data_IF_170398284790
#
_entry.id   IF_170398284790
#
_cell.length_a   1.000
_cell.length_b   1.000
_cell.length_c   1.000
_cell.angle_alpha   90.00
_cell.angle_beta   90.00
_cell.angle_gamma   90.00
#
_symmetry.space_group_name_H-M   'P 1'
#
loop_
_entity.id
_entity.type
_entity.pdbx_description
1 polymer ?
#
# COMPACT_ATOMS: atom_id res chain seq x y z
N UNK A 1 8.98 -5.71 -5.99
CA UNK A 1 6.70 -5.64 -5.36
C UNK A 1 6.63 -3.81 -5.87
N UNK A 2 5.77 -3.71 -6.11
CA UNK A 2 4.70 -2.45 -5.81
C UNK A 2 3.83 -2.29 -4.95
N UNK A 3 3.95 -1.62 -3.88
CA UNK A 3 3.07 -1.43 -2.80
C UNK A 3 2.83 -0.33 -2.91
N UNK A 4 0.74 -0.15 -2.61
CA UNK A 4 0.26 0.96 -2.94
C UNK A 4 -0.19 0.79 -0.85
N UNK A 5 0.28 2.10 -0.07
CA UNK A 5 -0.19 2.25 0.95
C UNK A 5 -1.48 3.08 0.81
N UNK A 6 -2.10 3.41 1.89
CA UNK A 6 -3.12 3.99 2.05
C UNK A 6 -3.58 5.43 1.85
N UNK A 7 -2.99 6.69 1.10
CA UNK A 7 -2.90 7.50 0.71
C UNK A 7 -2.67 7.22 -0.80
N UNK A 8 -1.77 6.40 -1.57
CA UNK A 8 -1.88 5.66 -2.73
C UNK A 8 -3.60 5.33 -3.08
N UNK A 9 -4.03 4.31 -2.08
CA UNK A 9 -5.42 4.24 -2.55
C UNK A 9 -6.26 5.14 -2.66
N UNK A 10 -6.24 6.08 -1.74
CA UNK A 10 -7.11 7.09 -1.86
C UNK A 10 -6.61 8.08 -2.84
N UNK A 11 -5.55 8.24 -3.62
CA UNK A 11 -5.70 8.75 -4.98
C UNK A 11 -6.16 7.94 -5.90
N UNK A 12 -5.74 6.75 -5.77
CA UNK A 12 -6.33 5.79 -7.19
C UNK A 12 -7.85 5.89 -7.04
N UNK A 13 -8.24 5.77 -5.90
CA UNK A 13 -9.95 5.66 -5.82
C UNK A 13 -10.28 7.12 -6.64
N UNK A 14 -9.55 8.43 -6.74
CA UNK A 14 -9.97 9.60 -6.93
C UNK A 14 -9.29 9.86 -8.45
N UNK A 15 -9.19 9.16 -9.25
CA UNK A 15 -8.31 8.92 -10.37
C UNK A 15 -7.34 8.75 -10.67
N UNK A 16 -6.20 9.08 -10.08
CA UNK A 16 -4.59 9.05 -9.92
C UNK A 16 -4.27 8.27 -11.21
N UNK A 17 -3.92 8.85 -12.60
CA UNK A 17 -3.66 8.63 -13.76
C UNK A 17 -2.76 7.26 -13.79
N UNK A 18 -1.59 7.59 -12.69
CA UNK A 18 -0.24 6.46 -12.71
C UNK A 18 -0.69 5.58 -12.37
N UNK A 19 -1.71 5.37 -11.13
CA UNK A 19 -2.50 4.38 -9.99
C UNK A 19 -3.29 3.74 -10.93
N UNK A 20 -4.11 4.41 -11.53
CA UNK A 20 -5.21 4.03 -12.23
C UNK A 20 -4.59 2.94 -13.33
N UNK A 21 -3.55 3.31 -13.89
CA UNK A 21 -2.50 2.38 -14.89
C UNK A 21 -2.33 1.27 -14.50
N UNK A 22 -2.00 1.15 -13.74
CA UNK A 22 -1.27 -0.03 -12.53
C UNK A 22 -2.71 -0.76 -12.00
N UNK A 23 -3.45 -0.35 -12.01
CA UNK A 23 -4.98 -1.46 -11.35
C UNK A 23 -5.87 -1.91 -12.42
N UNK A 24 -6.00 -1.21 -13.75
CA UNK A 24 -6.72 -1.73 -14.75
C UNK A 24 -5.73 -2.83 -15.65
N UNK A 25 -5.01 -3.05 -16.07
CA UNK A 25 -4.16 -4.00 -16.49
C UNK A 25 -4.25 -5.45 -15.62
N UNK A 26 -4.91 -6.29 -15.95
CA UNK A 26 -4.45 -7.51 -15.67
C UNK A 26 -3.40 -8.01 -16.48
N UNK A 27 -2.61 -8.47 -15.09
CA UNK A 27 -0.87 -9.06 -15.76
C UNK A 27 -1.26 -10.64 -14.98
N UNK A 28 -0.70 -11.17 -16.20
CA UNK A 28 -0.52 -12.68 -16.50
C UNK A 28 0.17 -13.45 -14.88
N UNK A 29 1.10 -12.37 -14.71
CA UNK A 29 1.94 -12.69 -13.74
C UNK A 29 1.67 -11.71 -12.31
N UNK A 30 1.02 -12.23 -11.10
CA UNK A 30 0.82 -12.11 -9.93
C UNK A 30 1.77 -11.05 -9.19
N UNK A 31 3.20 -11.41 -9.58
CA UNK A 31 3.75 -11.01 -8.79
C UNK A 31 4.36 -9.20 -9.23
N UNK A 32 3.92 -9.30 -10.84
CA UNK A 32 3.69 -7.85 -11.09
C UNK A 32 2.44 -7.33 -11.03
N UNK A 33 1.68 -7.22 -10.62
CA UNK A 33 0.17 -6.78 -10.02
C UNK A 33 0.81 -5.93 -8.44
N UNK A 34 0.11 -4.45 -8.57
CA UNK A 34 -0.09 -3.57 -7.47
C UNK A 34 -0.69 -4.11 -6.62
N UNK A 35 -0.11 -4.16 -5.42
CA UNK A 35 -0.11 -4.58 -3.75
C UNK A 35 -0.61 -3.73 -2.74
N UNK A 36 -2.29 -3.99 -2.21
CA UNK A 36 -2.60 -3.27 -1.50
C UNK A 36 -2.79 -4.25 0.07
N UNK A 37 -1.80 -3.42 1.00
CA UNK A 37 -1.91 -4.20 2.38
C UNK A 37 -3.13 -3.94 3.20
N UNK A 38 -3.79 -5.38 3.94
CA UNK A 38 -4.94 -5.16 4.50
C UNK A 38 -5.61 -3.68 5.20
N UNK A 39 -4.06 -3.57 5.73
CA UNK A 39 -4.51 -2.75 7.24
C UNK A 39 -4.46 -1.15 6.35
N UNK A 40 -3.70 -0.78 5.25
CA UNK A 40 -3.66 0.31 4.00
C UNK A 40 -5.01 0.69 3.61
N UNK A 41 -6.25 -0.59 3.22
CA UNK A 41 -7.14 -0.66 2.74
C UNK A 41 -8.35 -0.04 4.25
N UNK A 42 -8.24 -0.67 5.01
CA UNK A 42 -8.71 -0.20 6.16
C UNK A 42 -8.43 1.11 6.31
N UNK A 43 -7.25 1.72 6.55
CA UNK A 43 -7.34 3.08 6.85
C UNK A 43 -7.77 3.62 5.67
N UNK A 44 -7.39 3.22 4.38
CA UNK A 44 -8.45 4.26 2.97
C UNK A 44 -9.32 4.46 3.17
N UNK A 45 -10.18 3.14 3.66
CA UNK A 45 -11.84 3.03 3.74
C UNK A 45 -12.31 3.85 4.68
N UNK A 46 -11.53 4.32 6.47
CA UNK A 46 -11.93 4.99 7.08
C UNK A 46 -12.34 6.49 6.29
N UNK A 47 -11.53 6.78 5.52
CA UNK A 47 -11.40 8.45 5.01
C UNK A 47 -12.12 8.75 4.02
N UNK A 48 -12.53 7.76 2.42
CA UNK A 48 -13.32 7.02 1.91
C UNK A 48 -14.01 6.41 1.85
N UNK A 49 -15.35 6.11 2.50
CA UNK A 49 -16.04 4.49 2.50
C UNK A 49 -16.35 4.49 1.28
N UNK A 50 -16.13 3.67 0.95
CA UNK A 50 -16.37 2.27 -0.03
C UNK A 50 -14.92 2.58 -0.77
N UNK A 51 -14.42 3.20 -0.52
CA UNK A 51 -12.34 2.63 -1.35
C UNK A 51 -12.02 1.02 -1.36
N UNK A 52 -12.60 0.39 -0.32
CA UNK A 52 -12.27 -1.41 -0.74
C UNK A 52 -13.40 -1.70 -1.88
N UNK A 53 -14.56 -1.64 -1.87
CA UNK A 53 -14.77 -1.92 -2.68
C UNK A 53 -15.11 -1.66 -4.00
N UNK A 54 -14.33 -0.16 -4.34
CA UNK A 54 -14.20 0.25 -5.47
C UNK A 54 -12.63 -0.52 -6.15
N UNK A 55 -11.76 -0.40 -5.39
CA UNK A 55 -10.47 -1.55 -5.18
C UNK A 55 -10.66 -2.52 -5.84
N UNK A 56 -11.39 -3.25 -5.04
CA UNK A 56 -11.49 -5.01 -5.34
C UNK A 56 -12.34 -5.43 -6.60
N UNK A 57 -12.86 -4.29 -7.15
CA UNK A 57 -13.31 -4.56 -8.70
C UNK A 57 -12.06 -4.15 -10.04
N UNK A 58 -10.99 -3.80 -8.88
CA UNK A 58 -9.87 -3.41 -10.36
C UNK A 58 -9.11 -4.97 -10.78
N UNK A 59 -9.11 -5.19 -11.57
CA UNK A 59 -8.52 -6.35 -11.45
C UNK A 59 -6.40 -6.75 -11.49
N UNK A 60 -5.85 -5.42 -11.69
CA UNK A 60 -4.31 -5.05 -11.45
C UNK A 60 -4.13 -5.40 -10.02
N UNK A 61 -4.64 -5.65 -9.11
CA UNK A 61 -4.50 -5.73 -7.69
C UNK A 61 -4.65 -6.80 -7.45
N UNK A 62 -3.41 -6.82 -6.04
CA UNK A 62 -3.38 -8.08 -5.20
C UNK A 62 -3.61 -7.23 -4.29
N UNK A 63 -4.24 -8.60 -2.98
CA UNK A 63 -4.30 -7.88 -1.49
C UNK A 63 -3.81 -8.90 -0.40
N UNK A 64 -2.86 -8.12 0.17
CA UNK A 64 -2.04 -8.68 0.85
C UNK A 64 -2.66 -8.57 2.06
N UNK A 65 -2.76 -9.79 2.71
CA UNK A 65 -3.42 -10.47 4.47
C UNK A 65 -2.88 -9.60 5.40
N UNK A 66 -3.49 -9.67 6.34
CA UNK A 66 -2.29 -9.29 7.87
C UNK A 66 -2.49 -10.98 8.68
N UNK A 67 -1.22 -11.15 8.52
CA UNK A 67 -0.89 -12.18 9.19
C UNK A 67 -0.37 -12.04 10.58
N UNK A 68 0.21 -12.91 11.90
CA UNK A 68 0.47 -12.55 12.85
C UNK A 68 1.80 -12.19 12.83
N UNK A 69 2.78 -11.92 11.37
CA UNK A 69 4.15 -11.82 11.32
C UNK A 69 4.15 -10.15 10.82
N UNK A 70 2.92 -9.99 10.45
CA UNK A 70 2.60 -8.51 10.06
C UNK A 70 2.06 -7.48 10.99
N UNK A 71 1.04 -8.13 11.81
CA UNK A 71 0.65 -7.77 12.83
C UNK A 71 1.46 -7.17 14.27
N UNK A 72 2.46 -8.06 14.28
CA UNK A 72 3.91 -7.88 15.41
C UNK A 72 5.05 -7.46 14.56
N UNK A 73 4.66 -6.77 13.59
CA UNK A 73 5.84 -5.73 12.80
C UNK A 73 4.92 -4.72 12.93
N UNK A 74 3.37 -4.57 12.52
CA UNK A 74 3.04 -3.21 12.91
C UNK A 74 3.20 -2.52 14.35
N UNK A 75 2.48 -3.58 15.05
CA UNK A 75 2.86 -2.94 16.69
C UNK A 75 4.65 -2.47 17.06
N UNK A 76 5.61 -3.32 16.49
CA UNK A 76 6.66 -2.59 16.71
C UNK A 76 7.04 -1.41 16.21
N UNK A 77 6.28 -1.29 14.56
CA UNK A 77 6.42 0.27 14.08
C UNK A 77 5.73 0.82 15.06
N UNK A 78 4.22 0.85 15.09
CA UNK A 78 4.00 1.44 15.85
C UNK A 78 4.51 2.31 17.66
N UNK A 79 5.44 1.41 18.15
CA UNK A 79 5.92 1.51 19.34
C UNK A 79 7.21 2.35 19.38
N UNK A 80 7.66 2.64 17.78
CA UNK A 80 8.54 2.84 17.01
C UNK A 80 8.30 4.28 16.88
N UNK A 81 6.98 4.88 16.69
CA UNK A 81 6.42 6.12 16.39
C UNK A 81 5.93 6.05 15.04
N UNK A 82 6.08 5.49 14.25
CA UNK A 82 5.08 5.32 13.11
C UNK A 82 3.56 5.00 13.22
N UNK A 83 2.69 6.13 12.48
CA UNK A 83 1.66 5.70 12.53
C UNK A 83 1.08 4.15 12.00
N UNK A 84 -0.13 3.69 12.32
CA UNK A 84 -0.27 2.14 11.93
C UNK A 84 -1.07 2.11 10.79
N UNK A 85 -1.43 3.39 10.29
CA UNK A 85 -1.98 3.10 8.87
C UNK A 85 -0.61 2.66 7.69
N UNK A 86 0.75 3.33 8.16
CA UNK A 86 1.98 2.54 7.19
C UNK A 86 2.69 1.37 7.68
N UNK A 87 2.13 0.85 9.29
CA UNK A 87 2.97 -0.05 9.55
C UNK A 87 3.18 -1.51 8.49
N UNK A 88 1.97 -1.52 7.77
CA UNK A 88 1.95 -3.00 7.27
C UNK A 88 2.46 -3.04 5.45
N UNK A 89 2.61 -1.62 5.17
CA UNK A 89 3.29 -1.26 4.22
C UNK A 89 4.51 -1.32 4.26
N UNK A 90 4.92 -0.54 5.45
CA UNK A 90 6.39 -1.48 5.43
C UNK A 90 6.70 -3.27 5.74
N UNK A 91 5.74 -3.43 6.58
CA UNK A 91 6.45 -4.99 6.73
C UNK A 91 6.39 -5.39 5.24
N UNK A 92 5.49 -5.42 4.48
CA UNK A 92 4.82 -5.68 2.96
C UNK A 92 6.28 -5.40 2.02
N UNK A 93 6.76 -4.26 2.41
CA UNK A 93 7.66 -3.90 1.39
C UNK A 93 9.27 -4.88 2.21
N UNK A 94 9.36 -5.38 3.21
CA UNK A 94 10.48 -6.12 4.03
C UNK A 94 10.29 -7.70 3.61
N UNK A 95 9.22 -7.67 3.37
CA UNK A 95 8.61 -9.57 2.76
C UNK A 95 9.14 -9.95 1.53
N UNK A 96 9.49 -9.15 0.38
CA UNK A 96 10.31 -9.58 -0.87
C UNK A 96 11.88 -9.65 -0.81
N UNK A 97 12.53 -10.91 -1.95
CA UNK A 97 13.74 -10.90 -1.75
C UNK A 97 14.46 -9.83 -2.77
N UNK A 98 13.34 -8.79 -3.23
CA UNK A 98 13.70 -7.73 -4.08
C UNK A 98 13.25 -7.08 -2.74
N UNK A 99 13.75 -5.58 -2.42
CA UNK A 99 13.33 -4.82 -2.23
C UNK A 99 11.53 -3.97 -2.83
N UNK A 100 11.01 -4.29 -1.69
CA UNK A 100 9.44 -3.50 -2.39
C UNK A 100 9.77 -2.23 -2.43
N UNK A 101 9.14 -1.15 -3.54
CA UNK A 101 8.73 0.26 -3.06
C UNK A 101 7.31 0.54 -2.77
N UNK A 102 7.29 1.43 -2.00
CA UNK A 102 5.93 1.67 -1.60
C UNK A 102 5.80 3.28 -2.28
N UNK A 103 4.54 3.05 -3.14
CA UNK A 103 3.92 4.47 -3.14
C UNK A 103 3.27 4.83 -2.79
N UNK A 104 3.28 6.20 -2.31
CA UNK A 104 2.77 7.23 -1.20
C UNK A 104 2.41 8.12 -2.05
N UNK A 105 1.55 9.43 -1.41
CA UNK A 105 1.51 10.68 -1.25
C UNK A 105 2.65 11.33 -0.18
N UNK A 106 2.93 10.63 1.00
CA UNK A 106 3.56 11.32 1.90
C UNK A 106 4.65 10.33 2.14
N UNK A 107 5.74 10.82 1.19
CA UNK A 107 7.11 9.89 1.63
C UNK A 107 7.87 10.24 2.78
N UNK A 108 7.86 11.40 2.95
CA UNK A 108 8.69 11.38 4.36
C UNK A 108 8.19 10.63 5.34
N UNK A 109 7.15 9.73 5.66
CA UNK A 109 6.78 9.15 6.75
C UNK A 109 7.56 7.90 6.58
N UNK A 110 8.31 7.26 5.72
CA UNK A 110 9.06 6.28 5.53
C UNK A 110 10.18 6.52 6.03
N UNK A 111 10.74 7.61 6.37
CA UNK A 111 12.06 7.86 6.45
C UNK A 111 12.46 7.32 8.11
N UNK A 112 13.85 6.60 7.58
CA UNK A 112 13.84 5.59 8.35
C UNK A 112 13.77 4.38 8.62
N UNK A 113 12.97 3.94 7.92
CA UNK A 113 12.13 2.41 7.77
C UNK A 113 12.73 1.25 7.13
N UNK A 114 13.99 2.09 5.93
CA UNK A 114 13.93 1.08 5.26
C UNK A 114 13.53 0.83 4.00
N UNK A 115 12.69 1.63 4.06
CA UNK A 115 11.28 1.14 2.98
C UNK A 115 11.93 2.28 1.53
N UNK A 116 11.63 1.67 0.28
CA UNK A 116 11.77 2.43 -0.79
C UNK A 116 10.63 3.24 -1.24
N UNK A 117 10.16 4.42 -0.41
CA UNK A 117 9.05 5.38 -0.93
C UNK A 117 9.44 6.46 -2.30
N UNK A 118 8.03 5.75 -2.74
CA UNK A 118 8.23 6.82 -4.36
C UNK A 118 6.84 7.85 -4.13
N UNK A 119 7.45 9.12 -3.93
CA UNK A 119 5.79 10.06 -4.30
C UNK A 119 5.29 10.07 -5.30
N UNK A 120 3.71 9.61 -5.26
CA UNK A 120 2.90 9.77 -6.51
C UNK A 120 3.08 11.16 -6.97
N UNK A 121 3.13 12.26 -6.35
CA UNK A 121 2.88 13.44 -6.40
C UNK A 121 1.51 13.99 -6.19
N UNK A 122 0.97 14.87 -6.58
CA UNK A 122 -0.31 15.35 -6.69
C UNK A 122 -1.43 14.33 -6.31
N UNK A 123 -2.53 14.24 -5.96
CA UNK A 123 -3.99 13.47 -6.14
C UNK A 123 -4.67 14.15 -6.91
#
# INVERSE_FOLDING_TARGET
>A
MIILDHTAVLALCRGHRLLSGLAVVEVDDPDQRAHIPALCLVAASLQLPGAAAHVGALPGLEFLPLDFAGAASVEQAVAAGLEWTYGHAVHAAAMGGVEGQVLTSTPAVYDGTGVWAVDIGKP
#
